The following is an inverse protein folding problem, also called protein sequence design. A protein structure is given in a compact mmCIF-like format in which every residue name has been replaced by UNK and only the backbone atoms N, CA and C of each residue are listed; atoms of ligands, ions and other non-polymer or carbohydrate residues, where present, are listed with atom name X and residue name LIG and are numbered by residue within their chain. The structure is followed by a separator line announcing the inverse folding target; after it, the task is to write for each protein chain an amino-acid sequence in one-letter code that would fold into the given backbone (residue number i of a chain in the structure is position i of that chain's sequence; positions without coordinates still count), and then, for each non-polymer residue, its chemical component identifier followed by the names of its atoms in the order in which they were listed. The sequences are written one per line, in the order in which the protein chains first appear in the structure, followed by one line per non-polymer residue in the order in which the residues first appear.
data_IF_888537422365
#
_entry.id   IF_888537422365
#
_cell.length_a   1.000
_cell.length_b   1.000
_cell.length_c   1.000
_cell.angle_alpha   90.00
_cell.angle_beta   90.00
_cell.angle_gamma   90.00
#
_symmetry.space_group_name_H-M   'P 1'
#
loop_
_entity.id
_entity.type
_entity.pdbx_description
1 polymer ?
#
# COMPACT_ATOMS: atom_id res chain seq x y z
N UNK A 1 20.50 5.39 8.21
CA UNK A 1 19.59 6.18 6.99
C UNK A 1 18.57 5.66 7.57
N UNK A 2 17.33 6.30 8.19
CA UNK A 2 16.91 7.38 8.36
C UNK A 2 16.95 7.99 7.27
N UNK A 3 15.82 8.35 6.34
CA UNK A 3 15.49 9.41 5.42
C UNK A 3 16.55 10.12 4.82
N UNK A 4 17.35 9.22 3.88
CA UNK A 4 18.63 9.83 3.75
C UNK A 4 18.67 11.23 3.30
N UNK A 5 19.74 12.01 3.99
CA UNK A 5 19.63 13.54 3.42
C UNK A 5 19.62 13.97 2.37
N UNK A 6 19.16 14.67 1.25
CA UNK A 6 19.16 15.01 -0.33
C UNK A 6 19.79 16.54 0.05
N UNK A 7 21.11 16.99 -0.59
CA UNK A 7 21.65 18.17 -0.39
C UNK A 7 20.59 19.11 -1.30
N UNK A 8 21.16 20.29 -0.26
CA UNK A 8 19.59 21.21 -0.55
C UNK A 8 19.64 21.94 -2.00
N UNK A 9 20.59 21.38 -3.00
CA UNK A 9 21.29 23.05 -4.05
C UNK A 9 20.35 22.52 -5.45
N UNK A 10 18.92 21.87 -5.46
CA UNK A 10 18.64 21.24 -6.75
C UNK A 10 16.77 22.00 -6.68
N UNK A 11 16.28 23.13 -6.75
CA UNK A 11 15.16 23.36 -6.19
C UNK A 11 14.65 24.42 -7.23
N UNK A 12 13.37 23.80 -7.90
CA UNK A 12 12.57 24.42 -9.20
C UNK A 12 11.26 24.23 -8.92
N UNK A 13 10.44 25.05 -9.45
CA UNK A 13 8.55 24.66 -9.28
C UNK A 13 8.54 24.46 -10.61
N UNK A 14 7.37 23.52 -10.81
CA UNK A 14 5.41 23.65 -10.69
C UNK A 14 4.82 22.57 -10.44
N UNK A 15 3.61 22.49 -9.82
CA UNK A 15 2.56 21.49 -10.14
C UNK A 15 1.50 22.01 -11.31
N UNK A 16 0.91 20.94 -11.84
CA UNK A 16 -0.01 20.82 -12.69
C UNK A 16 -1.49 19.84 -12.37
N UNK A 17 -2.24 20.35 -12.25
CA UNK A 17 -3.79 19.86 -11.92
C UNK A 17 -4.75 19.26 -12.29
N UNK A 18 -5.41 18.19 -12.64
CA UNK A 18 -6.52 17.23 -13.40
C UNK A 18 -7.80 17.43 -12.53
N UNK A 19 -9.59 17.76 -13.21
CA UNK A 19 -10.77 17.28 -12.33
C UNK A 19 -11.15 16.09 -12.46
N UNK A 20 -11.49 15.58 -11.46
CA UNK A 20 -12.27 14.08 -11.64
C UNK A 20 -13.62 14.54 -10.45
N UNK A 21 -14.48 13.70 -10.84
CA UNK A 21 -16.05 14.06 -10.57
C UNK A 21 -16.58 13.74 -9.53
N UNK A 22 -15.42 12.67 -8.93
CA UNK A 22 -16.36 11.77 -7.80
C UNK A 22 -14.88 12.07 -6.36
N UNK A 23 -14.31 12.21 -6.13
CA UNK A 23 -13.09 12.17 -5.23
C UNK A 23 -13.80 14.02 -4.99
N UNK A 24 -14.28 14.45 -3.61
CA UNK A 24 -14.67 15.88 -2.94
C UNK A 24 -13.01 16.11 -2.31
N UNK A 25 -12.04 15.78 -2.76
CA UNK A 25 -10.15 16.19 -1.85
C UNK A 25 -9.93 16.13 -0.68
N UNK A 26 -8.91 15.43 -0.41
CA UNK A 26 -7.90 15.78 0.25
C UNK A 26 -6.75 16.11 -0.48
N UNK A 27 -5.87 17.52 -0.39
CA UNK A 27 -4.93 18.11 -1.04
C UNK A 27 -3.88 18.51 -0.13
N UNK A 28 -2.60 17.50 -0.17
CA UNK A 28 -1.54 17.56 0.60
C UNK A 28 -0.40 18.85 -0.64
N UNK A 29 -0.84 20.06 0.47
CA UNK A 29 0.17 21.40 -0.01
C UNK A 29 1.12 21.28 1.18
N UNK A 30 2.68 21.16 0.73
CA UNK A 30 3.47 22.01 1.73
C UNK A 30 4.36 22.96 1.58
N UNK A 31 4.29 23.93 1.68
CA UNK A 31 4.84 25.05 1.88
C UNK A 31 6.39 25.06 1.54
N UNK A 32 7.59 24.66 2.71
CA UNK A 32 8.77 24.18 2.33
C UNK A 32 8.83 22.85 2.25
N UNK A 33 10.39 22.67 1.25
CA UNK A 33 11.57 21.61 1.71
C UNK A 33 11.12 20.16 1.97
N UNK A 34 11.17 19.94 0.56
CA UNK A 34 11.92 18.60 0.33
C UNK A 34 12.29 18.16 -1.04
N UNK A 35 13.46 17.36 -1.01
CA UNK A 35 14.31 17.79 -2.94
C UNK A 35 13.72 16.74 -3.65
N UNK A 36 13.93 17.03 -4.86
CA UNK A 36 13.83 16.52 -6.09
C UNK A 36 14.79 15.18 -5.96
N UNK A 37 14.67 14.12 -6.69
CA UNK A 37 15.48 13.20 -6.93
C UNK A 37 15.79 13.34 -8.31
N UNK A 38 16.68 14.16 -8.85
CA UNK A 38 17.31 14.49 -9.87
C UNK A 38 16.33 16.01 -10.47
N UNK A 39 16.09 16.21 -11.00
CA UNK A 39 14.88 17.08 -11.44
C UNK A 39 13.64 16.83 -11.70
N UNK A 40 13.03 15.59 -10.80
CA UNK A 40 11.77 15.10 -10.26
C UNK A 40 11.09 15.00 -8.66
N UNK A 41 10.07 15.17 -8.81
CA UNK A 41 9.23 15.40 -8.13
C UNK A 41 8.58 13.84 -7.32
N UNK A 42 9.10 13.45 -6.09
CA UNK A 42 8.71 11.97 -5.93
C UNK A 42 7.47 11.63 -4.93
N UNK A 43 6.80 12.01 -5.80
CA UNK A 43 5.09 11.79 -5.34
C UNK A 43 4.85 10.92 -4.13
N UNK A 44 5.64 10.00 -4.20
CA UNK A 44 5.31 8.53 -3.29
C UNK A 44 5.79 8.80 -1.72
N UNK A 45 6.71 9.43 -1.91
CA UNK A 45 7.14 10.04 -0.63
C UNK A 45 6.28 10.50 0.14
N UNK A 46 5.79 11.62 -0.56
CA UNK A 46 5.30 12.71 -0.07
C UNK A 46 3.68 11.87 0.59
N UNK A 47 3.48 11.20 -0.49
CA UNK A 47 1.97 10.31 -0.58
C UNK A 47 2.38 9.36 0.93
N UNK A 48 3.42 9.03 1.39
CA UNK A 48 3.29 7.92 2.76
C UNK A 48 3.20 9.08 3.82
N UNK A 49 4.22 9.85 3.67
CA UNK A 49 4.08 10.78 5.20
C UNK A 49 3.19 11.42 5.27
N UNK A 50 2.24 11.92 4.44
CA UNK A 50 1.06 12.29 4.66
C UNK A 50 -0.27 11.33 5.13
N UNK A 51 0.38 10.15 4.77
CA UNK A 51 -0.60 9.17 5.36
C UNK A 51 -0.31 8.98 6.96
N UNK A 52 1.48 9.19 7.21
CA UNK A 52 1.25 9.24 8.78
C UNK A 52 1.05 11.14 9.72
N UNK A 53 1.04 11.94 8.54
CA UNK A 53 0.99 12.97 9.72
C UNK A 53 -0.53 13.32 9.73
N UNK A 54 -1.43 13.11 8.11
CA UNK A 54 -2.70 13.37 8.09
C UNK A 54 -3.80 12.92 8.68
N UNK A 55 -3.12 11.19 8.73
CA UNK A 55 -4.41 10.01 8.70
C UNK A 55 -4.02 9.06 9.87
N UNK A 56 -2.85 8.97 10.21
CA UNK A 56 -2.38 8.70 11.48
C UNK A 56 -2.59 7.14 10.91
N UNK A 57 -1.85 6.88 9.74
CA UNK A 57 -1.57 5.71 9.31
C UNK A 57 -0.20 4.19 10.01
N UNK A 58 -0.31 3.51 10.54
CA UNK A 58 0.91 3.23 10.53
C UNK A 58 1.78 2.73 9.47
N UNK A 59 3.63 2.52 9.45
CA UNK A 59 4.24 1.67 8.66
C UNK A 59 3.52 0.77 8.76
N UNK A 60 3.82 -0.26 7.06
CA UNK A 60 2.91 -1.23 6.71
C UNK A 60 3.78 -2.44 6.49
N UNK A 61 5.46 -1.90 6.48
CA UNK A 61 6.75 -2.77 6.48
C UNK A 61 7.34 -2.94 7.69
N UNK A 62 7.85 -4.14 8.02
CA UNK A 62 8.51 -4.38 10.05
C UNK A 62 10.00 -4.35 9.56
N UNK A 63 10.94 -4.81 9.33
CA UNK A 63 12.12 -4.98 9.56
C UNK A 63 13.02 -5.57 8.38
N UNK A 64 12.78 -4.34 7.46
CA UNK A 64 13.27 -4.40 6.34
C UNK A 64 14.88 -4.70 6.46
N UNK A 65 15.45 -4.50 6.87
CA UNK A 65 16.81 -5.12 6.99
C UNK A 65 16.68 -7.04 6.52
N UNK A 66 15.85 -7.60 7.68
CA UNK A 66 15.38 -8.96 7.52
C UNK A 66 14.37 -9.69 7.31
N UNK A 67 14.40 -9.28 5.82
CA UNK A 67 13.16 -9.62 4.63
C UNK A 67 11.95 -9.58 5.45
N UNK A 68 11.57 -8.93 6.25
CA UNK A 68 10.45 -8.28 6.70
C UNK A 68 9.57 -6.95 5.87
N UNK A 69 9.24 -7.22 4.83
CA UNK A 69 8.49 -5.89 4.03
C UNK A 69 7.31 -5.96 4.29
N UNK A 70 6.34 -6.64 5.00
CA UNK A 70 5.42 -6.56 5.46
C UNK A 70 4.57 -6.85 4.23
N UNK A 71 3.62 -5.69 3.50
CA UNK A 71 2.80 -5.60 2.27
C UNK A 71 3.68 -5.35 0.66
N UNK A 72 5.01 -5.14 0.89
CA UNK A 72 5.91 -4.78 0.07
C UNK A 72 5.41 -4.08 -0.86
N UNK A 73 5.68 -3.61 -2.01
CA UNK A 73 4.81 -2.87 -3.41
C UNK A 73 4.07 -2.98 -3.73
N UNK A 74 2.88 -3.52 -2.38
CA UNK A 74 1.31 -3.73 -3.12
C UNK A 74 0.92 -2.33 -2.33
N UNK A 75 1.15 -1.97 -1.12
CA UNK A 75 0.98 -0.61 -0.62
C UNK A 75 1.66 0.49 -0.70
N UNK A 76 1.15 2.03 -0.37
CA UNK A 76 1.45 2.88 -0.05
C UNK A 76 2.02 2.91 1.56
N UNK A 77 1.71 2.61 2.20
CA UNK A 77 2.29 2.53 3.62
C UNK A 77 3.27 1.32 4.41
N UNK A 78 3.80 0.75 2.71
CA UNK A 78 4.84 0.18 2.77
C UNK A 78 5.90 0.42 1.74
N UNK A 79 6.74 -0.43 0.84
CA UNK A 79 7.42 -0.24 -0.35
C UNK A 79 7.01 0.48 -1.74
N UNK A 80 5.32 0.48 -1.17
CA UNK A 80 4.74 0.90 -2.75
C UNK A 80 5.01 2.14 -2.72
N UNK A 81 5.59 2.93 -1.78
CA UNK A 81 5.42 4.17 -2.01
C UNK A 81 6.78 4.43 -2.68
N UNK A 82 7.74 3.56 -3.05
CA UNK A 82 9.22 3.62 -3.95
C UNK A 82 8.50 3.26 -5.35
N UNK A 83 7.53 2.79 -5.21
CA UNK A 83 6.70 2.30 -6.84
C UNK A 83 6.71 1.34 -6.46
N UNK A 84 5.84 0.91 -8.03
CA UNK A 84 5.05 -0.38 -7.99
C UNK A 84 6.06 -2.02 -8.41
N UNK A 85 7.12 -1.95 -8.31
CA UNK A 85 8.27 -2.70 -9.02
C UNK A 85 9.50 -2.49 -8.07
N UNK A 86 10.76 -3.50 -8.24
CA UNK A 86 12.27 -2.93 -8.04
C UNK A 86 12.57 -2.99 -9.01
N UNK A 87 11.97 -3.28 -10.15
CA UNK A 87 12.99 -3.00 -11.56
C UNK A 87 12.92 -1.58 -12.05
N UNK A 88 12.29 -0.65 -11.70
CA UNK A 88 12.19 0.79 -11.75
C UNK A 88 13.86 1.09 -11.53
N UNK A 89 13.85 2.27 -12.65
CA UNK A 89 15.29 2.75 -12.65
C UNK A 89 15.36 3.80 -11.60
N UNK A 90 16.47 4.18 -10.96
CA UNK A 90 16.67 4.89 -10.04
C UNK A 90 16.01 6.49 -9.99
N UNK A 91 15.82 6.89 -10.97
CA UNK A 91 15.21 8.16 -11.33
C UNK A 91 13.71 8.52 -11.57
N UNK A 92 13.29 6.83 -11.32
CA UNK A 92 11.79 6.58 -11.31
C UNK A 92 11.11 6.26 -10.20
N UNK A 93 12.13 5.77 -9.31
CA UNK A 93 12.16 5.43 -7.64
C UNK A 93 10.87 6.77 -6.96
N UNK A 94 9.86 6.30 -6.46
CA UNK A 94 8.90 7.35 -5.65
C UNK A 94 7.74 7.99 -6.97
N UNK A 95 8.18 7.51 -8.30
CA UNK A 95 7.34 8.13 -8.87
C UNK A 95 6.01 8.03 -9.13
N UNK A 96 5.95 6.41 -9.28
CA UNK A 96 5.14 5.85 -8.99
C UNK A 96 3.87 5.08 -8.39
N UNK A 97 3.97 5.54 -7.22
CA UNK A 97 3.59 4.34 -5.91
C UNK A 97 2.10 4.32 -6.13
N UNK A 98 2.31 2.62 -5.35
CA UNK A 98 1.18 2.02 -5.38
C UNK A 98 -0.11 2.31 -4.26
N UNK A 99 -1.61 2.06 -4.60
CA UNK A 99 -2.42 2.98 -4.27
C UNK A 99 -2.34 2.42 -2.46
N UNK A 100 -2.41 3.39 -1.96
CA UNK A 100 -3.43 3.24 -0.32
C UNK A 100 -3.86 1.87 -0.54
N UNK A 101 -3.72 0.81 0.67
CA UNK A 101 -4.73 -0.34 1.31
C UNK A 101 -6.20 -0.16 1.43
N UNK A 102 -6.69 -0.88 0.75
CA UNK A 102 -8.19 -1.07 0.84
C UNK A 102 -8.52 -0.59 2.48
N UNK A 103 -8.52 -0.57 3.64
CA UNK A 103 -8.59 -0.56 4.97
C UNK A 103 -7.89 1.23 4.82
N UNK A 104 -6.80 1.79 4.44
CA UNK A 104 -6.62 3.04 4.77
C UNK A 104 -7.52 3.85 3.45
N UNK A 105 -8.01 3.26 2.34
CA UNK A 105 -8.63 3.71 1.91
C UNK A 105 -10.09 4.47 2.35
N UNK A 106 -10.54 3.51 2.78
CA UNK A 106 -11.99 3.46 3.83
C UNK A 106 -11.86 4.43 4.77
N UNK A 107 -10.88 3.92 5.69
CA UNK A 107 -10.81 5.36 6.89
C UNK A 107 -11.22 6.67 6.50
N UNK A 108 -10.49 6.59 5.05
CA UNK A 108 -10.27 8.59 4.89
C UNK A 108 -11.56 8.38 4.08
N UNK A 109 -12.00 7.70 3.67
CA UNK A 109 -13.43 7.88 2.93
C UNK A 109 -13.34 7.90 1.50
N UNK A 110 -11.96 7.50 0.63
CA UNK A 110 -11.90 7.49 -0.89
C UNK A 110 -12.56 6.73 -1.39
N UNK A 111 -13.03 5.30 -0.52
CA UNK A 111 -14.13 4.28 -0.93
C UNK A 111 -14.87 4.19 0.30
N UNK A 112 -16.05 2.97 -0.25
CA UNK A 112 -17.43 2.89 0.92
C UNK A 112 -16.93 1.08 0.34
N UNK A 113 -16.39 0.34 1.31
CA UNK A 113 -16.34 -0.70 1.00
C UNK A 113 -17.86 -1.64 1.07
N UNK A 114 -18.32 -2.37 -0.04
CA UNK A 114 -19.28 -3.35 0.35
C UNK A 114 -19.31 -4.36 1.15
N UNK A 115 -19.91 -4.41 2.12
CA UNK A 115 -19.94 -5.20 3.10
C UNK A 115 -21.04 -7.06 2.93
N UNK A 116 -20.01 -7.70 2.77
CA UNK A 116 -20.40 -9.14 2.60
C UNK A 116 -20.67 -9.74 3.80
N UNK A 117 -21.55 -10.38 4.16
CA UNK A 117 -21.82 -10.75 5.50
C UNK A 117 -22.34 -12.17 5.55
N UNK A 118 -22.73 -12.90 4.05
CA UNK A 118 -22.86 -13.94 4.03
C UNK A 118 -22.36 -14.53 2.93
N UNK A 119 -22.41 -15.67 2.72
CA UNK A 119 -21.73 -16.30 1.28
C UNK A 119 -22.63 -16.05 0.32
N UNK A 120 -22.07 -15.13 -0.83
CA UNK A 120 -22.21 -15.08 -2.15
C UNK A 120 -21.32 -14.63 -2.89
N UNK A 121 -22.01 -14.21 -4.33
CA UNK A 121 -21.02 -14.24 -5.39
C UNK A 121 -20.94 -12.47 -5.75
N UNK A 122 -19.30 -12.33 -5.82
CA UNK A 122 -19.22 -10.94 -5.74
C UNK A 122 -18.55 -10.71 -7.47
N UNK A 123 -18.35 -9.42 -7.82
CA UNK A 123 -18.00 -8.91 -9.07
C UNK A 123 -17.27 -7.60 -8.65
N UNK A 124 -16.22 -8.01 -8.50
CA UNK A 124 -15.40 -6.06 -8.38
C UNK A 124 -14.88 -5.96 -9.68
N UNK A 125 -14.87 -4.51 -10.11
CA UNK A 125 -14.12 -4.13 -11.05
C UNK A 125 -12.49 -3.16 -10.66
N UNK A 126 -11.97 -3.10 -11.29
CA UNK A 126 -10.95 -2.30 -10.89
C UNK A 126 -10.53 -1.12 -10.30
N UNK A 127 -10.17 -1.10 -9.21
CA UNK A 127 -9.90 -0.58 -8.07
C UNK A 127 -9.41 0.98 -8.83
N UNK A 128 -8.51 0.91 -10.03
CA UNK A 128 -7.89 2.49 -10.02
C UNK A 128 -8.91 3.12 -11.07
N UNK A 129 -9.98 2.80 -11.19
CA UNK A 129 -11.40 3.62 -12.21
C UNK A 129 -12.49 3.76 -11.08
N UNK A 130 -12.42 2.56 -10.06
CA UNK A 130 -14.44 2.48 -9.54
C UNK A 130 -14.20 2.35 -8.07
N UNK A 131 -13.22 2.71 -7.28
CA UNK A 131 -13.16 2.45 -6.03
C UNK A 131 -13.83 1.27 -5.48
N UNK A 132 -14.00 -0.21 -6.33
CA UNK A 132 -15.20 -1.14 -5.75
C UNK A 132 -13.84 -1.90 -4.85
N UNK A 133 -14.19 -1.91 -3.49
CA UNK A 133 -13.69 -2.62 -2.47
C UNK A 133 -14.70 -3.50 -2.02
N UNK A 134 -14.89 -4.57 -1.48
CA UNK A 134 -15.36 -5.56 -0.55
C UNK A 134 -14.64 -5.61 0.94
N UNK A 135 -15.76 -6.20 1.48
CA UNK A 135 -15.33 -5.93 3.26
C UNK A 135 -16.08 -7.22 3.54
N UNK A 136 -15.24 -7.97 4.24
CA UNK A 136 -15.68 -9.37 4.49
C UNK A 136 -15.28 -9.36 6.54
N UNK A 137 -16.25 -8.82 6.92
CA UNK A 137 -15.93 -8.60 8.89
C UNK A 137 -16.12 -10.15 9.04
N UNK A 138 -15.23 -10.52 9.60
CA UNK A 138 -15.47 -11.73 10.63
C UNK A 138 -15.42 -11.41 12.05
N UNK A 139 -15.08 -10.98 12.87
CA UNK A 139 -15.46 -10.62 14.06
C UNK A 139 -14.88 -8.92 14.65
N UNK A 140 -14.77 -8.20 15.52
CA UNK A 140 -14.68 -7.35 15.86
C UNK A 140 -13.40 -6.60 15.90
N UNK A 141 -12.13 -7.36 15.33
CA UNK A 141 -11.03 -7.04 15.10
C UNK A 141 -10.23 -7.31 13.66
N UNK A 142 -10.76 -8.50 13.09
CA UNK A 142 -10.78 -8.83 11.79
C UNK A 142 -11.70 -8.49 10.47
N UNK A 143 -11.15 -8.31 9.81
CA UNK A 143 -12.24 -8.05 7.87
C UNK A 143 -11.20 -8.32 7.14
N UNK A 144 -11.53 -9.17 6.29
CA UNK A 144 -10.87 -9.34 4.75
C UNK A 144 -11.31 -7.72 4.28
N UNK A 145 -10.41 -7.49 2.81
CA UNK A 145 -10.88 -6.54 2.63
C UNK A 145 -10.31 -7.39 1.00
N UNK A 146 -11.36 -6.87 -0.32
CA UNK A 146 -11.45 -7.50 -1.42
C UNK A 146 -10.87 -6.12 -2.40
N UNK A 147 -10.01 -6.22 -2.95
CA UNK A 147 -9.79 -5.19 -4.19
C UNK A 147 -9.09 -5.94 -5.66
N UNK A 148 -9.54 -5.80 -6.54
CA UNK A 148 -8.96 -5.72 -7.69
C UNK A 148 -8.33 -4.87 -8.73
N UNK A 149 -7.04 -5.25 -8.78
CA UNK A 149 -6.16 -4.69 -9.56
C UNK A 149 -5.52 -4.56 -10.56
N UNK A 150 -5.37 -3.83 -11.92
CA UNK A 150 -5.54 -3.92 -13.49
C UNK A 150 -4.23 -3.25 -13.70
N UNK A 151 -4.03 -3.93 -15.04
CA UNK A 151 -2.34 -3.06 -15.61
C UNK A 151 -2.84 -1.79 -16.15
N UNK A 152 -3.46 -0.64 -15.20
CA UNK A 152 -4.11 0.75 -15.71
C UNK A 152 -3.53 1.90 -14.72
N UNK A 153 -3.68 2.84 -15.45
CA UNK A 153 -2.89 3.97 -14.54
C UNK A 153 -1.94 3.96 -13.60
N UNK A 154 -1.64 4.33 -11.99
CA UNK A 154 -0.27 3.94 -11.36
C UNK A 154 -0.25 2.20 -10.99
N UNK A 155 -1.50 1.21 -11.33
CA UNK A 155 -1.20 0.03 -11.37
C UNK A 155 -0.34 -1.07 -12.30
N UNK A 156 -0.47 -0.15 -13.13
CA UNK A 156 0.08 -0.90 -14.33
C UNK A 156 1.91 -1.46 -14.86
N UNK A 157 2.53 -0.65 -13.39
CA UNK A 157 3.97 -1.39 -13.59
C UNK A 157 4.00 -2.31 -12.37
N UNK A 158 3.12 -2.90 -11.74
CA UNK A 158 2.89 -4.33 -10.54
C UNK A 158 3.53 -5.22 -11.28
N UNK A 159 3.88 -6.27 -10.65
CA UNK A 159 4.50 -7.30 -11.16
C UNK A 159 3.51 -7.69 -11.50
N UNK A 160 1.89 -8.21 -11.09
CA UNK A 160 0.81 -8.84 -11.57
C UNK A 160 0.00 -7.86 -11.18
N UNK A 161 -1.66 -8.74 -11.75
CA UNK A 161 -2.67 -7.88 -11.53
C UNK A 161 -3.87 -9.00 -11.63
N UNK A 162 -4.53 -8.69 -10.63
CA UNK A 162 -5.36 -9.90 -9.72
C UNK A 162 -6.19 -9.30 -8.84
N UNK A 163 -6.89 -9.96 -8.33
CA UNK A 163 -7.06 -9.79 -6.87
C UNK A 163 -6.33 -9.81 -5.76
N UNK A 164 -6.34 -8.90 -4.87
CA UNK A 164 -5.63 -8.44 -3.82
C UNK A 164 -6.77 -9.10 -2.64
N UNK A 165 -5.99 -10.04 -1.73
CA UNK A 165 -6.90 -10.00 -0.51
C UNK A 165 -6.01 -9.57 0.56
N UNK A 166 -6.41 -9.19 1.26
CA UNK A 166 -6.11 -8.28 2.56
C UNK A 166 -6.80 -9.07 3.40
N UNK A 167 -6.26 -9.30 4.96
CA UNK A 167 -6.40 -9.64 6.42
C UNK A 167 -6.19 -8.21 7.07
N UNK A 168 -7.24 -7.30 7.60
CA UNK A 168 -7.11 -5.85 7.88
C UNK A 168 -5.79 -5.36 6.86
N UNK A 169 -4.74 -5.02 7.42
CA UNK A 169 -3.58 -4.47 6.77
C UNK A 169 -2.35 -5.65 5.71
N UNK A 170 -2.41 -6.65 6.53
CA UNK A 170 -1.28 -7.55 5.89
C UNK A 170 -2.37 -8.17 4.54
N UNK A 171 -1.71 -8.28 3.92
CA UNK A 171 -1.32 -8.73 2.58
C UNK A 171 -1.36 -10.68 2.69
N UNK A 172 -2.51 -10.98 2.40
CA UNK A 172 -2.64 -12.50 1.80
C UNK A 172 -2.11 -12.68 0.67
N UNK A 173 -0.77 -13.50 0.20
CA UNK A 173 -0.46 -14.04 -0.57
C UNK A 173 -0.80 -15.18 -1.33
N UNK A 174 -1.24 -15.38 -2.44
CA UNK A 174 -1.91 -16.11 -3.44
C UNK A 174 -0.84 -17.80 -3.38
N UNK A 175 0.43 -17.27 -3.27
CA UNK A 175 1.30 -18.29 -3.40
C UNK A 175 1.92 -19.38 -1.95
N UNK A 176 0.58 -18.48 -0.83
CA UNK A 176 1.34 -19.47 0.30
C UNK A 176 2.73 -19.05 0.83
N UNK A 177 3.75 -18.35 0.30
CA UNK A 177 4.57 -18.17 1.13
C UNK A 177 4.90 -17.15 2.14
N UNK A 178 3.84 -16.54 2.49
CA UNK A 178 4.08 -14.98 3.31
C UNK A 178 5.57 -14.44 3.17
N UNK A 179 6.11 -14.54 2.31
CA UNK A 179 7.63 -14.07 2.14
C UNK A 179 7.74 -12.87 2.50
N UNK A 180 7.10 -11.57 2.10
CA UNK A 180 6.68 -10.31 2.61
C UNK A 180 6.72 -10.46 3.99
N UNK A 181 6.26 -10.90 4.92
CA UNK A 181 5.84 -10.73 6.47
C UNK A 181 7.10 -11.76 6.85
N UNK A 182 7.58 -12.80 6.30
CA UNK A 182 8.36 -13.36 7.12
C UNK A 182 9.70 -13.91 6.21
N UNK A 183 9.75 -12.72 4.95
CA UNK A 183 11.08 -13.50 4.65
C UNK A 183 12.63 -13.59 5.50
N UNK A 184 13.12 -14.52 4.41
CA UNK A 184 14.99 -14.51 5.58
C UNK A 184 15.44 -13.40 5.32
N UNK A 185 16.42 -13.17 6.71
CA UNK A 185 17.34 -12.02 6.82
C UNK A 185 18.70 -12.16 5.95
N UNK A 186 18.76 -11.00 4.89
CA UNK A 186 20.03 -11.08 4.05
C UNK A 186 21.05 -9.80 4.57
N UNK A 187 21.60 -9.94 5.62
CA UNK A 187 22.14 -8.93 6.69
C UNK A 187 22.30 -7.75 6.10
N UNK A 188 23.70 -7.64 6.55
CA UNK A 188 24.11 -5.26 7.09
C UNK A 188 23.64 -5.16 5.28
N UNK A 189 23.13 -3.87 5.48
CA UNK A 189 22.33 -3.31 4.19
C UNK A 189 22.30 -4.01 3.01
N UNK A 190 20.64 -4.47 2.52
CA UNK A 190 20.22 -5.01 1.28
C UNK A 190 20.51 -3.08 0.29
N UNK A 191 21.16 -3.35 -0.65
CA UNK A 191 20.85 -2.21 -1.31
C UNK A 191 19.52 -3.04 -2.32
N UNK A 192 18.31 -1.97 -2.22
CA UNK A 192 17.70 -2.31 -3.73
C UNK A 192 18.38 -2.62 -4.77
N UNK A 193 18.01 -3.22 -5.68
CA UNK A 193 17.99 -4.81 -5.25
C UNK A 193 18.77 -5.38 -6.53
N UNK A 194 19.08 -6.47 -5.78
CA UNK A 194 19.67 -8.26 -6.67
C UNK A 194 19.24 -9.16 -5.77
N UNK A 195 18.10 -9.59 -6.26
CA UNK A 195 17.30 -10.79 -5.80
C UNK A 195 16.97 -10.78 -4.13
N UNK A 196 15.93 -10.23 -4.16
CA UNK A 196 14.64 -9.64 -3.19
C UNK A 196 13.34 -9.81 -3.55
N UNK A 197 12.64 -11.16 -3.33
CA UNK A 197 11.36 -10.48 -3.59
C UNK A 197 10.41 -9.49 -2.81
N UNK A 198 10.28 -8.25 -3.20
CA UNK A 198 8.78 -6.96 -2.24
C UNK A 198 7.89 -6.96 -3.04
N UNK A 199 7.40 -8.31 -3.62
CA UNK A 199 5.95 -8.68 -4.55
C UNK A 199 6.40 -8.58 -5.79
N UNK A 200 5.81 -9.98 -6.03
CA UNK A 200 5.66 -10.62 -7.63
C UNK A 200 4.21 -11.12 -7.91
N UNK A 201 4.31 -11.68 -9.38
CA UNK A 201 2.87 -12.15 -9.84
C UNK A 201 2.48 -13.25 -8.73
N UNK A 202 2.95 -13.80 -8.28
CA UNK A 202 2.44 -14.85 -7.70
C UNK A 202 1.71 -14.82 -6.27
N UNK A 203 1.75 -13.22 -5.71
CA UNK A 203 1.03 -12.67 -4.92
C UNK A 203 -0.57 -12.16 -4.78
N UNK A 204 -0.82 -12.22 -6.14
CA UNK A 204 -2.35 -11.94 -6.26
C UNK A 204 -3.28 -13.38 -7.42
N UNK A 205 -4.05 -13.13 -7.07
CA UNK A 205 -5.58 -14.41 -7.16
C UNK A 205 -5.77 -13.94 -8.81
N UNK A 206 -6.03 -14.80 -9.99
CA UNK A 206 -4.81 -15.91 -9.62
C UNK A 206 -3.61 -15.85 -10.00
N UNK A 207 -3.35 -14.33 -10.49
CA UNK A 207 -1.83 -14.54 -10.72
C UNK A 207 -1.32 -15.41 -11.66
N UNK A 208 0.17 -15.63 -11.57
CA UNK A 208 0.79 -16.25 -12.26
C UNK A 208 1.33 -17.70 -12.27
N UNK A 209 0.50 -17.93 -10.91
CA UNK A 209 0.30 -19.85 -10.65
C UNK A 209 -1.01 -20.20 -10.67
N UNK A 210 -1.96 -19.51 -11.01
CA UNK A 210 -3.46 -19.54 -11.45
C UNK A 210 -3.99 -20.16 -10.15
N UNK A 211 -3.78 -19.51 -8.92
CA UNK A 211 -4.67 -19.73 -7.45
C UNK A 211 -6.25 -19.40 -7.68
N UNK A 212 -7.06 -19.78 -7.67
CA UNK A 212 -8.30 -19.61 -7.77
C UNK A 212 -9.23 -19.88 -6.47
N UNK A 213 -8.44 -19.99 -5.27
CA UNK A 213 -9.15 -20.43 -4.02
C UNK A 213 -8.08 -19.66 -2.83
N UNK A 214 -8.76 -19.31 -2.00
CA UNK A 214 -8.47 -19.25 -0.68
C UNK A 214 -9.12 -19.25 0.58
N UNK A 215 -8.47 -19.69 1.25
CA UNK A 215 -9.37 -20.70 2.83
C UNK A 215 -8.75 -19.99 4.15
N UNK A 216 -9.44 -19.66 4.98
CA UNK A 216 -8.99 -19.47 6.57
C UNK A 216 -10.39 -19.94 7.05
N UNK A 217 -9.55 -21.01 8.10
CA UNK A 217 -10.15 -22.37 8.49
C UNK A 217 -10.85 -21.65 10.26
N UNK A 218 -9.58 -20.49 10.57
CA UNK A 218 -10.51 -20.18 11.38
C UNK A 218 -11.33 -19.19 11.86
N UNK A 219 -11.19 -18.04 10.51
CA UNK A 219 -12.40 -17.03 10.21
C UNK A 219 -13.25 -17.65 9.55
N UNK A 220 -13.42 -19.00 9.40
CA UNK A 220 -14.14 -19.59 8.71
C UNK A 220 -14.95 -18.76 7.25
N UNK A 221 -13.89 -18.00 6.59
CA UNK A 221 -14.28 -17.45 5.47
C UNK A 221 -13.21 -18.32 4.07
N UNK A 222 -13.85 -18.45 3.07
CA UNK A 222 -13.14 -18.74 1.53
C UNK A 222 -13.42 -17.94 0.60
N UNK A 223 -12.52 -17.71 -0.04
CA UNK A 223 -12.89 -17.43 -1.82
C UNK A 223 -12.80 -18.39 -2.76
N UNK A 224 -13.30 -18.85 -3.34
CA UNK A 224 -13.56 -19.58 -4.35
C UNK A 224 -14.43 -19.61 -5.42
N UNK A 225 -13.61 -20.23 -6.54
CA UNK A 225 -13.96 -19.44 -8.31
C UNK A 225 -13.66 -18.43 -8.25
N UNK A 226 -12.22 -17.89 -7.84
CA UNK A 226 -12.04 -17.07 -8.84
C UNK A 226 -11.62 -16.71 -10.17
N UNK A 227 -12.00 -15.94 -10.75
CA UNK A 227 -12.23 -15.95 -12.30
C UNK A 227 -11.64 -14.65 -12.40
N UNK A 228 -10.42 -14.17 -13.35
CA UNK A 228 -10.30 -12.51 -13.97
C UNK A 228 -10.39 -12.96 -15.43
N UNK A 229 -11.40 -11.31 -15.57
CA UNK A 229 -11.59 -11.26 -16.72
C UNK A 229 -10.89 -9.72 -17.15
N UNK A 230 -11.07 -9.43 -18.44
CA UNK A 230 -9.95 -7.94 -18.51
C UNK A 230 -10.84 -6.25 -17.69
N UNK A 231 -11.99 -6.88 -17.33
CA UNK A 231 -12.65 -5.60 -16.84
C UNK A 231 -13.14 -5.55 -15.16
N UNK A 232 -13.15 -7.04 -14.92
CA UNK A 232 -13.55 -7.29 -13.47
C UNK A 232 -13.02 -8.88 -13.00
N UNK A 233 -12.97 -8.68 -11.91
CA UNK A 233 -12.86 -10.30 -11.37
C UNK A 233 -14.04 -10.46 -10.49
N UNK A 234 -14.06 -12.16 -10.68
CA UNK A 234 -15.72 -12.77 -10.21
C UNK A 234 -15.09 -13.80 -9.45
N UNK A 235 -15.60 -14.01 -8.25
CA UNK A 235 -15.62 -15.25 -6.95
C UNK A 235 -16.73 -15.35 -5.96
N UNK A 236 -16.67 -16.23 -5.63
CA UNK A 236 -18.19 -16.68 -4.58
C UNK A 236 -16.85 -16.30 -3.00
N UNK A 237 -17.87 -15.80 -2.64
CA UNK A 237 -17.43 -15.48 -0.82
C UNK A 237 -18.21 -16.44 -0.43
N UNK A 238 -17.94 -17.17 0.53
CA UNK A 238 -18.14 -18.40 1.60
C UNK A 238 -17.96 -17.90 2.96
N UNK A 239 -18.58 -18.00 3.72
CA UNK A 239 -18.97 -17.73 5.24
C UNK A 239 -19.44 -19.11 5.24
N UNK A 240 -19.16 -19.87 6.52
CA UNK A 240 -19.33 -21.22 7.20
C UNK A 240 -20.33 -21.38 8.07
N UNK A 241 -21.52 -21.76 8.77
CA UNK A 241 -22.57 -21.92 9.14
C UNK A 241 -21.81 -20.93 10.97
N UNK A 242 -22.66 -20.79 11.35
CA UNK A 242 -22.19 -20.04 13.50
C UNK A 242 -20.99 -18.74 12.63
N UNK A 243 -21.50 -18.33 11.00
CA UNK A 243 -20.95 -16.74 10.99
C UNK A 243 -21.77 -16.37 11.79
N UNK A 244 -21.60 -15.36 12.36
CA UNK A 244 -22.20 -14.18 12.79
C UNK A 244 -21.57 -12.86 12.32
N UNK A 245 -21.72 -12.25 11.40
CA UNK A 245 -21.49 -11.37 10.71
C UNK A 245 -21.93 -10.35 11.65
N UNK A 246 -20.96 -9.77 11.98
CA UNK A 246 -20.79 -8.41 12.93
C UNK A 246 -20.88 -7.09 11.89
N UNK A 247 -21.89 -6.04 13.06
CA UNK A 247 -21.90 -5.18 11.83
C UNK A 247 -20.40 -4.33 11.56
N UNK A 248 -20.35 -4.14 10.08
CA UNK A 248 -18.97 -3.46 10.12
C UNK A 248 -18.77 -2.44 10.58
N UNK A 249 -17.86 -1.86 11.11
CA UNK A 249 -17.60 -0.11 11.23
C UNK A 249 -16.57 0.04 10.62
N UNK A 250 -16.62 1.49 9.99
CA UNK A 250 -15.49 1.99 9.33
C UNK A 250 -14.26 1.91 10.15
N UNK A 251 -13.33 1.68 9.41
CA UNK A 251 -12.04 1.86 9.87
C UNK A 251 -11.46 2.86 10.44
N UNK A 252 -11.05 2.86 11.92
CA UNK A 252 -10.55 4.10 12.74
C UNK A 252 -9.32 4.68 12.44
N UNK A 253 -9.63 6.13 12.26
CA UNK A 253 -7.87 7.01 12.31
C UNK A 253 -7.80 6.88 13.59
N UNK A 254 -6.12 6.87 13.64
CA UNK A 254 -5.44 6.98 14.97
C UNK A 254 -5.58 8.50 15.80
N UNK A 255 -5.57 8.35 16.83
CA UNK A 255 -5.76 10.48 17.07
C UNK A 255 -4.78 11.09 16.78
N UNK A 256 -5.07 12.27 15.97
CA UNK A 256 -3.54 12.83 15.71
C UNK A 256 -2.94 13.28 17.13
N UNK A 257 -1.97 13.16 17.40
CA UNK A 257 -0.97 13.96 18.80
C UNK A 257 -0.73 14.67 17.67
N UNK A 258 -1.02 16.05 17.70
CA UNK A 258 -0.40 17.68 17.55
C UNK A 258 0.20 18.31 18.25
N UNK A 259 1.31 17.85 19.18
CA UNK A 259 2.43 17.92 19.88
C UNK A 259 3.58 17.65 19.54
N UNK A 260 3.29 17.31 18.42
CA UNK A 260 4.93 16.85 17.77
C UNK A 260 5.23 17.18 16.97
N UNK A 261 4.36 18.33 15.85
CA UNK A 261 5.03 19.11 14.78
C UNK A 261 5.52 20.50 15.66
N UNK A 262 6.74 20.56 16.74
CA UNK A 262 7.55 21.68 17.05
C UNK A 262 8.75 21.59 16.44
N UNK A 263 8.80 22.60 15.30
CA UNK A 263 10.13 23.15 14.69
C UNK A 263 11.04 23.41 16.18
N UNK A 264 11.14 22.61 16.62
CA UNK A 264 12.34 22.70 17.82
C UNK A 264 13.27 21.70 18.09
N UNK A 265 13.82 21.36 17.30
CA UNK A 265 15.39 20.45 17.82
C UNK A 265 16.55 20.67 16.58
N UNK A 266 17.34 21.22 16.37
CA UNK A 266 18.31 20.98 15.61
C UNK A 266 19.00 22.21 15.09
N UNK A 267 19.49 23.51 15.63
CA UNK A 267 20.39 24.20 15.88
C UNK A 267 21.06 23.96 17.24
N UNK A 268 22.33 23.00 16.54
CA UNK A 268 23.62 22.95 17.44
C UNK A 268 24.47 23.23 16.50
N UNK A 269 25.26 24.43 16.79
CA UNK A 269 26.18 25.05 15.77
C UNK A 269 27.09 24.07 16.33
N UNK A 270 28.67 24.42 15.72
CA UNK A 270 30.37 23.78 15.61
C UNK A 270 30.34 22.20 15.61
N UNK A 271 30.59 22.04 14.33
CA UNK A 271 32.34 21.19 14.23
C UNK A 271 32.66 21.09 12.59
N UNK A 272 33.60 21.65 12.59
CA UNK A 272 34.76 21.11 11.96
C UNK A 272 34.35 20.38 10.79
N UNK A 273 34.52 21.09 9.07
CA UNK A 273 35.37 20.62 8.21
C UNK A 273 36.38 22.21 7.44
N UNK A 274 37.54 21.88 7.94
CA UNK A 274 38.49 22.67 6.96
C UNK A 274 38.78 22.12 5.63
N UNK A 275 39.39 22.85 4.69
CA UNK A 275 39.36 22.67 3.42
C UNK A 275 40.19 21.89 3.17
N UNK A 276 40.05 21.34 2.23
CA UNK A 276 40.97 20.82 0.96
C UNK A 276 40.80 20.62 -0.26
N UNK A 277 41.28 21.40 -0.96
CA UNK A 277 41.13 21.00 -2.45
C UNK A 277 41.26 19.62 -3.18
#
# INVERSE_FOLDING_TARGET
MHSGRISSDRVGPSCTFTTFKQANHTVVFQSEGLGSIGDRIPIGFYLHEAGHGYFGFPDLYADHYHGHYGIGMWGMMALGAWGTNNQLARGDLFRYPSHFEPYSKAAIGWVTPRVVTRSEHVVLKPVEGTGDVVAVPVDNDTSYYLEYRSATGFSAGHAGHGLLVWKNYDLVQADGRDDLNHGHNLGYRPLPPINENFGDDSDVFPGSLGVTRFEDREARVSLENITQYADRIELDVRTQPGFRARKWHKPRMAPLDFQGIGVDHAFGHDALFEERL
#
